data_IF_270079320454
#
_entry.id   IF_270079320454
#
_cell.length_a   1.000
_cell.length_b   1.000
_cell.length_c   1.000
_cell.angle_alpha   90.00
_cell.angle_beta   90.00
_cell.angle_gamma   90.00
#
_symmetry.space_group_name_H-M   'P 1'
#
loop_
_entity.id
_entity.type
_entity.pdbx_description
1 polymer ?
#
# COMPACT_ATOMS: atom_id res chain seq x y z
N UNK A 1 1.86 -2.12 19.94
CA UNK A 1 2.65 -2.57 18.23
C UNK A 1 1.46 -2.76 17.47
N UNK A 2 0.90 -1.80 16.75
CA UNK A 2 0.09 -1.59 15.97
C UNK A 2 0.16 -0.48 14.75
N UNK A 3 0.72 0.60 15.53
CA UNK A 3 1.16 1.60 14.81
C UNK A 3 1.86 1.53 13.60
N UNK A 4 2.80 0.81 13.59
CA UNK A 4 3.39 0.71 11.86
C UNK A 4 2.41 0.75 11.06
N UNK A 5 1.65 -0.78 11.18
CA UNK A 5 0.20 -0.90 10.47
C UNK A 5 -0.39 0.10 10.06
N UNK A 6 -0.98 0.58 11.26
CA UNK A 6 -2.41 1.60 10.95
C UNK A 6 -1.58 2.81 9.97
N UNK A 7 -0.34 3.21 10.35
CA UNK A 7 0.37 4.07 9.52
C UNK A 7 0.76 4.31 8.37
N UNK A 8 1.04 2.58 7.53
CA UNK A 8 0.68 2.40 6.35
C UNK A 8 -0.33 2.15 5.79
N UNK A 9 -1.15 1.79 6.15
CA UNK A 9 -2.65 1.61 6.10
C UNK A 9 -3.21 3.26 5.75
N UNK A 10 -2.79 4.30 6.16
CA UNK A 10 -3.13 5.77 6.43
C UNK A 10 -2.24 5.86 5.00
N UNK A 11 -1.22 5.78 5.01
CA UNK A 11 -0.16 6.11 3.63
C UNK A 11 -0.84 5.50 2.82
N UNK A 12 -1.26 4.12 2.57
CA UNK A 12 -1.60 3.94 1.27
C UNK A 12 -3.43 4.68 1.07
N UNK A 13 -3.73 5.21 2.17
CA UNK A 13 -5.12 5.59 1.54
C UNK A 13 -4.80 7.00 1.24
N UNK A 14 -4.08 7.72 1.89
CA UNK A 14 -3.15 9.59 1.31
C UNK A 14 -2.67 9.44 -0.19
N UNK A 15 -2.02 8.31 -0.65
CA UNK A 15 -1.32 8.42 -1.77
C UNK A 15 -2.02 7.71 -2.76
N UNK A 16 -2.53 6.63 -2.47
CA UNK A 16 -3.73 5.51 -3.87
C UNK A 16 -5.31 5.98 -3.34
N UNK A 17 -5.42 6.51 -2.14
CA UNK A 17 -7.03 6.14 -1.51
C UNK A 17 -7.68 8.06 -1.69
N UNK A 18 -7.31 8.40 -2.72
CA UNK A 18 -8.88 9.48 -3.37
C UNK A 18 -9.58 9.35 -4.40
N UNK A 19 -8.70 8.90 -5.52
CA UNK A 19 -8.36 8.83 -6.49
C UNK A 19 -8.22 7.64 -7.57
N UNK A 20 -8.26 6.94 -6.95
CA UNK A 20 -8.42 5.07 -7.70
C UNK A 20 -8.58 3.97 -7.01
N UNK A 21 -8.53 2.85 -7.21
CA UNK A 21 -8.35 1.66 -6.89
C UNK A 21 -8.32 0.76 -5.39
N UNK A 22 -7.47 1.95 -4.41
CA UNK A 22 -7.70 2.09 -2.76
C UNK A 22 -8.87 2.43 -2.73
N UNK A 23 -9.92 3.23 -2.88
CA UNK A 23 -11.48 3.37 -2.78
C UNK A 23 -12.32 2.63 -3.16
N UNK A 24 -12.04 1.60 -3.75
CA UNK A 24 -12.76 0.76 -4.83
C UNK A 24 -12.06 -1.00 -4.47
N UNK A 25 -11.12 -0.99 -3.53
CA UNK A 25 -10.98 -2.13 -2.85
C UNK A 25 -11.14 -2.13 -1.56
N UNK A 26 -12.66 -3.27 -1.18
CA UNK A 26 -13.19 -3.21 -0.29
C UNK A 26 -12.39 -4.60 0.37
N UNK A 27 -11.30 -4.85 0.03
CA UNK A 27 -10.43 -6.16 0.36
C UNK A 27 -9.24 -5.43 -0.21
N UNK A 28 -8.08 -4.80 0.98
CA UNK A 28 -6.70 -4.46 0.71
C UNK A 28 -6.17 -5.64 2.35
N UNK A 29 -5.52 -6.51 1.57
CA UNK A 29 -4.82 -7.01 2.24
C UNK A 29 -3.26 -6.82 2.68
N UNK A 30 -2.99 -6.00 3.75
CA UNK A 30 -1.35 -5.85 4.08
C UNK A 30 -1.19 -6.68 5.41
N UNK A 31 0.13 -7.48 4.77
CA UNK A 31 0.60 -7.90 5.64
C UNK A 31 2.39 -7.85 5.62
N UNK A 32 2.94 -8.45 6.35
CA UNK A 32 4.29 -8.24 6.68
C UNK A 32 4.85 -9.80 6.31
N UNK A 33 6.01 -10.10 5.27
CA UNK A 33 6.43 -11.16 4.61
C UNK A 33 8.28 -10.90 5.13
N UNK A 34 8.53 -11.49 5.44
CA UNK A 34 9.94 -12.13 5.98
C UNK A 34 10.84 -10.45 6.53
N UNK A 35 10.03 -9.44 7.02
CA UNK A 35 10.10 -8.14 7.86
C UNK A 35 9.60 -7.21 6.50
N UNK A 36 9.26 -7.63 5.24
CA UNK A 36 8.88 -6.59 4.40
C UNK A 36 7.29 -6.40 4.42
N UNK A 37 6.90 -5.03 4.54
CA UNK A 37 5.32 -4.67 4.16
C UNK A 37 4.72 -5.06 2.59
N UNK A 38 3.81 -5.90 2.51
CA UNK A 38 3.72 -6.50 1.00
C UNK A 38 1.70 -5.56 1.57
N UNK A 39 1.36 -5.50 0.06
CA UNK A 39 -0.11 -5.03 -0.13
C UNK A 39 -0.56 -5.42 -1.19
N UNK A 40 -1.61 -6.69 -1.11
CA UNK A 40 -2.46 -6.90 -1.82
C UNK A 40 -3.39 -5.84 -2.09
N UNK A 41 -4.42 -5.72 -3.39
CA UNK A 41 -5.02 -5.25 -3.60
C UNK A 41 -6.00 -5.61 -4.63
N UNK A 42 -7.59 -5.96 -4.02
CA UNK A 42 -8.52 -6.14 -5.34
C UNK A 42 -8.43 -5.64 -6.86
N UNK A 43 -8.01 -6.82 -7.83
CA UNK A 43 -7.50 -6.90 -8.98
C UNK A 43 -6.22 -6.46 -9.27
N UNK A 44 -5.16 -6.42 -8.23
CA UNK A 44 -3.71 -7.06 -8.41
C UNK A 44 -3.39 -8.53 -8.56
N UNK A 45 -3.01 -9.03 -9.64
CA UNK A 45 -2.51 -10.50 -9.92
C UNK A 45 -1.30 -10.97 -8.93
N UNK A 46 -0.47 -10.29 -8.18
CA UNK A 46 0.20 -10.46 -7.06
C UNK A 46 0.51 -9.44 -5.62
N UNK A 47 1.04 -9.26 -5.05
CA UNK A 47 0.89 -9.02 -3.87
C UNK A 47 2.29 -7.67 -4.08
N UNK A 48 2.15 -6.11 -3.52
CA UNK A 48 3.32 -5.90 -4.06
C UNK A 48 3.82 -5.11 -3.00
N UNK A 49 5.28 -5.23 -3.17
CA UNK A 49 6.25 -4.67 -1.89
C UNK A 49 6.38 -3.47 -1.71
N UNK A 50 6.05 -2.97 -0.34
CA UNK A 50 6.21 -1.84 -0.21
C UNK A 50 7.25 -1.45 0.57
N UNK A 51 8.46 -2.38 0.71
CA UNK A 51 9.45 -1.94 1.80
C UNK A 51 9.32 -2.57 3.73
N UNK A 52 10.60 -2.33 4.25
CA UNK A 52 10.58 -2.97 5.85
C UNK A 52 10.45 -1.95 6.39
N UNK A 53 10.58 -0.39 6.45
CA UNK A 53 10.41 1.05 6.95
C UNK A 53 9.59 1.95 6.14
N UNK A 54 8.69 2.45 6.92
CA UNK A 54 7.81 3.61 6.98
C UNK A 54 8.27 4.39 5.62
N UNK A 55 9.49 4.98 5.41
CA UNK A 55 10.15 5.60 4.75
C UNK A 55 10.05 4.91 3.64
N UNK A 56 10.82 3.71 3.34
CA UNK A 56 10.78 2.56 2.00
C UNK A 56 9.24 2.74 1.68
N UNK A 57 8.40 2.43 2.68
CA UNK A 57 6.47 2.42 2.24
C UNK A 57 5.99 3.91 1.59
N UNK A 58 6.07 4.69 2.01
CA UNK A 58 6.10 5.79 1.81
C UNK A 58 6.55 6.33 0.03
N UNK A 59 7.82 6.26 -0.47
CA UNK A 59 8.68 6.03 -0.94
C UNK A 59 8.34 5.50 -2.52
N UNK A 60 7.96 4.16 -1.81
CA UNK A 60 7.22 3.33 -3.11
C UNK A 60 5.72 3.49 -3.12
N UNK A 61 4.68 3.71 -2.27
CA UNK A 61 3.64 4.23 -2.87
C UNK A 61 3.45 5.45 -3.83
N UNK A 62 4.13 6.27 -3.47
CA UNK A 62 4.62 7.58 -4.55
C UNK A 62 5.14 7.35 -6.24
N UNK A 63 5.48 6.06 -5.74
CA UNK A 63 6.28 5.86 -7.22
C UNK A 63 5.31 4.93 -8.34
N UNK A 64 4.07 3.97 -6.83
CA UNK A 64 2.75 3.36 -7.67
C UNK A 64 2.51 4.21 -7.64
N UNK A 65 2.02 5.28 -7.34
CA UNK A 65 0.73 6.47 -7.67
C UNK A 65 1.57 7.39 -8.88
N UNK A 66 2.90 7.57 -9.24
CA UNK A 66 3.05 8.07 -10.13
C UNK A 66 2.90 7.21 -11.13
N UNK A 67 3.07 5.68 -11.55
CA UNK A 67 2.54 5.09 -12.51
C UNK A 67 0.92 4.93 -12.88
N UNK A 68 0.64 5.67 -12.20
CA UNK A 68 -1.51 5.41 -12.65
C UNK A 68 -1.54 4.36 -11.83
N UNK A 69 -1.28 3.96 -10.79
CA UNK A 69 -1.87 2.79 -9.48
C UNK A 69 -2.63 3.98 -8.97
N UNK A 70 -3.85 3.21 -8.48
CA UNK A 70 -4.91 4.38 -8.21
C UNK A 70 -5.27 5.42 -8.94
N UNK A 71 -5.23 5.29 -10.58
CA UNK A 71 -6.22 6.29 -11.22
C UNK A 71 -7.18 5.26 -12.10
#
# INVERSE_FOLDING_TARGET
>A
MNDDRQRIYDLVFEIVGEGGCAGSCTESELFQEDGEWKIFLCGFMEPWSLGKTIAEVENRLREYAGQGFGL
#
